data_IF_480788859643
#
_entry.id   IF_480788859643
#
_cell.length_a   1.000
_cell.length_b   1.000
_cell.length_c   1.000
_cell.angle_alpha   90.00
_cell.angle_beta   90.00
_cell.angle_gamma   90.00
#
_symmetry.space_group_name_H-M   'P 1'
#
loop_
_entity.id
_entity.type
_entity.pdbx_description
1 polymer ?
#
# COMPACT_ATOMS: atom_id res chain seq x y z
N UNK A 1 -25.32 7.13 13.42
CA UNK A 1 -23.85 8.57 13.59
C UNK A 1 -23.08 7.82 12.51
N UNK A 2 -22.62 8.27 11.62
CA UNK A 2 -21.68 8.03 10.49
C UNK A 2 -20.08 8.11 11.70
N UNK A 3 -19.42 6.90 11.17
CA UNK A 3 -18.45 6.83 11.85
C UNK A 3 -17.13 7.72 11.27
N UNK A 4 -15.94 7.97 12.18
CA UNK A 4 -15.18 8.83 12.50
C UNK A 4 -14.15 7.99 11.11
N UNK A 5 -13.90 8.91 10.51
CA UNK A 5 -12.74 8.62 9.66
C UNK A 5 -11.15 8.23 10.50
N UNK A 6 -10.77 7.19 9.95
CA UNK A 6 -9.53 6.75 10.96
C UNK A 6 -8.03 6.85 10.01
N UNK A 7 -6.91 7.02 10.69
CA UNK A 7 -5.72 7.03 9.97
C UNK A 7 -4.82 6.25 11.56
N UNK A 8 -3.60 6.02 10.60
CA UNK A 8 -2.24 5.29 12.04
C UNK A 8 -1.75 6.67 12.63
N UNK A 9 -1.49 6.33 13.77
CA UNK A 9 -1.17 7.58 15.35
C UNK A 9 0.31 7.72 14.95
N UNK A 10 0.85 7.13 14.22
CA UNK A 10 2.64 6.70 13.79
C UNK A 10 2.83 5.96 12.55
N UNK A 11 3.76 6.66 11.78
CA UNK A 11 4.20 5.17 10.70
C UNK A 11 4.90 4.04 11.21
N UNK A 12 4.82 3.52 9.95
CA UNK A 12 5.36 1.73 10.84
C UNK A 12 5.83 0.91 9.19
N UNK A 13 6.78 0.14 9.13
CA UNK A 13 6.95 -0.32 8.31
C UNK A 13 7.50 -1.66 8.34
N UNK A 14 7.72 -2.49 6.80
CA UNK A 14 7.60 -3.46 7.17
C UNK A 14 8.39 -4.13 5.70
N UNK A 15 9.95 -4.56 5.83
CA UNK A 15 11.24 -4.68 4.87
C UNK A 15 11.34 -5.93 4.43
N UNK A 16 11.08 -6.78 3.20
CA UNK A 16 11.08 -8.13 2.58
C UNK A 16 11.07 -8.12 0.89
N UNK A 17 11.01 -9.03 0.70
CA UNK A 17 11.46 -9.16 -1.02
C UNK A 17 9.82 -9.51 -1.77
N UNK A 18 9.46 -8.55 -2.73
CA UNK A 18 8.42 -8.84 -3.75
C UNK A 18 8.21 -10.51 -4.09
N UNK A 19 7.20 -10.70 -4.27
CA UNK A 19 6.62 -12.20 -4.54
C UNK A 19 6.99 -11.94 -6.34
N UNK A 20 6.93 -11.56 -6.83
CA UNK A 20 6.90 -11.49 -7.91
C UNK A 20 8.32 -11.21 -8.54
N UNK A 21 8.42 -10.35 -7.91
CA UNK A 21 9.66 -9.24 -8.68
C UNK A 21 10.89 -9.97 -8.40
N UNK A 22 10.77 -10.54 -6.81
CA UNK A 22 12.61 -11.23 -6.43
C UNK A 22 13.17 -10.25 -5.80
N UNK A 23 12.98 -8.83 -5.67
CA UNK A 23 13.69 -7.86 -5.45
C UNK A 23 13.00 -7.12 -3.97
N UNK A 24 13.98 -6.66 -2.94
CA UNK A 24 13.64 -6.43 -2.38
C UNK A 24 12.81 -5.17 -1.84
N UNK A 25 12.25 -4.73 -0.67
CA UNK A 25 11.22 -3.22 -0.95
C UNK A 25 10.65 -3.34 0.94
N UNK A 26 10.82 -1.99 0.85
CA UNK A 26 10.57 -1.78 2.04
C UNK A 26 8.73 -0.76 1.80
N UNK A 27 7.85 -1.34 2.58
CA UNK A 27 6.95 -0.99 2.92
C UNK A 27 6.77 -0.27 4.22
N UNK A 28 5.92 1.31 4.24
CA UNK A 28 5.84 2.19 4.81
C UNK A 28 4.51 2.98 4.53
N UNK A 29 3.62 2.54 5.91
CA UNK A 29 2.37 3.17 6.40
C UNK A 29 2.37 4.52 7.00
N UNK A 30 2.01 5.63 6.61
CA UNK A 30 2.51 6.80 7.18
C UNK A 30 0.92 7.34 7.18
N UNK A 31 0.81 8.29 8.55
CA UNK A 31 -0.81 8.97 8.78
C UNK A 31 -1.04 9.68 7.80
N UNK A 32 -1.87 9.94 7.59
CA UNK A 32 -2.85 11.01 6.35
C UNK A 32 -3.94 11.71 6.64
N UNK A 33 -4.14 13.08 6.03
CA UNK A 33 -5.42 13.98 6.73
C UNK A 33 -6.55 13.39 6.34
N UNK A 34 -7.76 13.69 6.56
CA UNK A 34 -9.33 13.55 6.22
C UNK A 34 -9.36 13.71 4.63
N UNK A 35 -10.36 12.56 4.08
CA UNK A 35 -10.37 12.82 2.99
C UNK A 35 -9.48 12.35 1.94
N UNK A 36 -8.26 12.18 2.66
CA UNK A 36 -7.31 11.54 2.18
C UNK A 36 -7.11 10.29 1.03
N UNK A 37 -7.54 9.33 1.79
CA UNK A 37 -8.46 7.95 1.09
C UNK A 37 -6.87 7.29 1.11
N UNK A 38 -6.56 6.24 0.71
CA UNK A 38 -5.78 4.98 0.67
C UNK A 38 -4.45 5.56 -0.76
N UNK A 39 -3.66 5.67 -0.38
CA UNK A 39 -2.87 6.19 -1.53
C UNK A 39 -1.33 5.45 -1.42
N UNK A 40 -0.95 5.00 -2.76
CA UNK A 40 0.53 4.62 -2.84
C UNK A 40 1.42 5.72 -3.91
N UNK A 41 3.01 5.60 -3.00
CA UNK A 41 4.00 6.07 -3.78
C UNK A 41 4.89 5.28 -4.20
N UNK A 42 5.98 5.65 -4.91
CA UNK A 42 7.20 4.81 -4.82
C UNK A 42 8.00 5.57 -4.82
N UNK A 43 8.71 5.48 -3.64
CA UNK A 43 9.59 6.37 -3.43
C UNK A 43 11.46 6.45 -3.65
N UNK A 44 11.50 5.37 -4.37
CA UNK A 44 12.47 5.11 -5.24
C UNK A 44 12.87 5.99 -6.72
N UNK A 45 11.43 6.44 -7.01
CA UNK A 45 10.88 7.06 -8.57
C UNK A 45 11.04 9.20 -8.13
N UNK A 46 11.92 9.65 -8.62
CA UNK A 46 11.96 10.56 -8.42
C UNK A 46 10.81 11.52 -8.96
N UNK A 47 9.61 12.40 -8.33
CA UNK A 47 8.53 13.31 -7.83
C UNK A 47 7.89 12.31 -8.71
N UNK A 48 7.27 10.91 -8.14
CA UNK A 48 6.55 9.61 -7.83
C UNK A 48 4.86 10.49 -7.81
N UNK A 49 4.18 10.35 -8.82
CA UNK A 49 2.99 10.37 -8.37
C UNK A 49 2.37 9.76 -7.62
N UNK A 50 1.62 10.11 -6.41
CA UNK A 50 0.73 9.31 -5.67
C UNK A 50 -0.81 8.47 -6.48
N UNK A 51 -0.72 7.18 -6.57
CA UNK A 51 -1.75 6.61 -7.19
C UNK A 51 -2.54 5.91 -5.91
N UNK A 52 -3.85 6.51 -6.42
CA UNK A 52 -5.19 6.56 -5.53
C UNK A 52 -5.57 4.58 -5.67
N UNK A 53 -5.85 3.88 -4.65
CA UNK A 53 -6.13 2.58 -4.30
C UNK A 53 -7.74 2.34 -5.05
N UNK A 54 -7.88 2.46 -6.00
CA UNK A 54 -9.57 2.60 -6.83
C UNK A 54 -9.58 1.89 -7.74
N UNK A 55 -10.68 1.50 -8.14
CA UNK A 55 -10.87 0.55 -10.01
C UNK A 55 -10.31 1.21 -10.67
N UNK A 56 -9.93 2.72 -10.45
CA UNK A 56 -9.81 3.19 -12.11
C UNK A 56 -8.47 3.53 -12.62
N UNK A 57 -7.28 2.77 -11.15
CA UNK A 57 -6.10 2.75 -11.45
C UNK A 57 -5.99 1.28 -11.66
N UNK A 58 -6.38 0.61 -11.56
CA UNK A 58 -6.29 -1.23 -11.85
C UNK A 58 -6.16 -1.40 -13.56
N UNK A 59 -4.95 -1.76 -13.43
CA UNK A 59 -4.53 -1.99 -14.65
C UNK A 59 -4.20 -3.85 -14.83
N UNK A 60 -3.95 -4.43 -14.23
CA UNK A 60 -3.71 -5.93 -14.14
C UNK A 60 -4.61 -6.91 -13.05
N UNK A 61 -4.83 -7.69 -13.82
CA UNK A 61 -5.62 -8.86 -12.28
C UNK A 61 -4.99 -10.36 -12.53
N UNK A 62 -3.73 -10.97 -13.33
CA UNK A 62 -3.68 -11.88 -13.61
C UNK A 62 -2.39 -12.78 -12.84
N UNK A 63 -2.10 -11.89 -11.78
CA UNK A 63 -0.81 -12.76 -10.75
C UNK A 63 -1.22 -12.03 -9.51
N UNK A 64 -2.06 -10.92 -9.06
CA UNK A 64 -2.14 -10.11 -8.21
C UNK A 64 -2.87 -8.91 -8.94
N UNK A 65 -2.92 -7.72 -7.74
CA UNK A 65 -3.94 -6.48 -8.70
C UNK A 65 -2.77 -5.60 -8.22
N UNK A 66 -2.64 -4.85 -9.74
CA UNK A 66 -1.84 -3.99 -10.25
C UNK A 66 -2.41 -2.64 -10.34
N UNK A 67 -2.29 -1.71 -10.01
CA UNK A 67 -2.67 -0.26 -9.82
C UNK A 67 -1.14 0.92 -10.72
N UNK A 68 -1.24 2.02 -11.36
CA UNK A 68 -1.03 2.53 -12.10
C UNK A 68 -1.93 3.89 -12.39
N UNK A 69 -0.79 4.54 -12.10
CA UNK A 69 -0.80 6.24 -12.70
C UNK A 69 0.59 6.99 -13.20
N UNK A 70 0.67 7.40 -14.13
CA UNK A 70 1.36 7.96 -15.50
C UNK A 70 2.11 7.13 -15.40
N UNK A 71 1.87 5.99 -15.46
CA UNK A 71 2.90 4.81 -16.11
C UNK A 71 3.69 4.10 -15.23
N UNK A 72 3.86 4.54 -13.72
CA UNK A 72 3.89 4.21 -12.78
C UNK A 72 3.20 3.16 -12.05
N UNK A 73 3.89 1.45 -11.80
CA UNK A 73 3.25 0.76 -11.61
C UNK A 73 3.75 -0.07 -10.40
N UNK A 74 2.26 -0.22 -9.29
CA UNK A 74 2.61 -0.79 -8.39
C UNK A 74 2.05 -2.24 -8.69
N UNK A 75 2.76 -3.46 -8.10
CA UNK A 75 2.35 -4.42 -8.18
C UNK A 75 1.51 -5.35 -7.16
N UNK A 76 0.82 -6.49 -6.66
CA UNK A 76 0.81 -7.40 -5.69
C UNK A 76 0.43 -6.37 -4.66
N UNK A 77 -0.79 -5.01 -4.69
CA UNK A 77 -1.10 -4.66 -3.61
C UNK A 77 -2.46 -4.87 -2.94
N UNK A 78 -2.52 -5.90 -3.14
CA UNK A 78 -3.82 -6.54 -2.32
C UNK A 78 -3.66 -7.03 -0.76
N UNK A 79 -2.23 -7.43 -0.60
CA UNK A 79 -2.36 -8.06 0.77
C UNK A 79 -2.62 -7.22 1.74
N UNK A 80 -1.32 -5.46 1.67
CA UNK A 80 -1.75 -4.85 2.06
C UNK A 80 -2.76 -3.82 1.98
N UNK A 81 -3.64 -3.88 1.07
CA UNK A 81 -4.72 -2.85 1.19
C UNK A 81 -6.38 -4.07 2.46
N UNK A 82 -5.40 -5.43 2.38
CA UNK A 82 -6.43 -5.89 3.07
C UNK A 82 -6.33 -5.95 4.37
N UNK A 83 -4.96 -5.54 5.22
CA UNK A 83 -4.69 -4.77 6.17
C UNK A 83 -5.13 -3.50 6.62
N UNK A 84 -4.64 -3.10 5.59
CA UNK A 84 -5.45 -1.51 5.48
C UNK A 84 -7.35 -1.45 5.93
N UNK A 85 -7.79 -2.30 5.57
CA UNK A 85 -9.34 -2.72 5.28
C UNK A 85 -9.65 -3.15 6.38
N UNK A 86 -9.12 -4.09 7.42
CA UNK A 86 -9.44 -4.69 7.92
C UNK A 86 -9.61 -4.48 8.89
N UNK A 87 -8.21 -3.41 9.20
CA UNK A 87 -8.48 -2.63 10.32
C UNK A 87 -9.05 -1.03 10.45
N UNK A 88 -10.16 -0.66 9.14
CA UNK A 88 -10.82 -0.07 8.87
C UNK A 88 -9.88 1.42 8.77
N UNK A 89 -8.76 1.97 8.35
CA UNK A 89 -8.01 2.90 8.02
C UNK A 89 -8.49 3.06 6.94
N UNK A 90 -9.15 4.34 6.95
CA UNK A 90 -9.91 5.50 5.77
C UNK A 90 -8.53 6.20 5.30
N UNK A 91 -7.65 6.56 5.55
CA UNK A 91 -6.50 7.32 5.81
C UNK A 91 -5.39 7.23 5.28
N UNK A 92 -4.57 6.67 4.84
CA UNK A 92 -3.24 6.44 4.72
C UNK A 92 -2.15 6.47 3.70
N UNK A 93 -1.17 6.85 3.83
CA UNK A 93 -0.06 7.06 2.68
C UNK A 93 1.03 5.76 3.06
N UNK A 94 1.43 4.87 1.33
CA UNK A 94 1.67 3.60 1.47
C UNK A 94 2.78 4.26 0.75
N UNK A 95 4.40 4.21 1.15
CA UNK A 95 5.31 4.28 0.47
C UNK A 95 5.86 2.75 0.31
N UNK A 96 6.41 3.24 -0.57
CA UNK A 96 7.46 1.34 -1.60
C UNK A 96 9.08 2.01 -1.91
N UNK A 97 9.56 1.62 -1.80
CA UNK A 97 11.21 1.13 -1.96
C UNK A 97 11.13 0.87 -3.47
N UNK A 98 10.06 -0.08 -3.85
CA UNK A 98 10.29 -0.88 -5.15
C UNK A 98 8.66 -1.09 -5.58
N UNK A 99 8.74 -1.96 -7.15
CA UNK A 99 7.43 -2.07 -7.66
C UNK A 99 6.62 -2.93 -6.89
N UNK A 100 7.08 -3.25 -6.07
CA UNK A 100 6.16 -4.75 -4.98
C UNK A 100 6.09 -4.57 -4.22
N UNK A 101 5.32 -4.59 -2.81
CA UNK A 101 5.22 -4.98 -1.48
C UNK A 101 6.35 -6.11 -1.13
N UNK A 102 6.43 -6.28 -0.36
CA UNK A 102 7.28 -7.62 0.22
C UNK A 102 6.00 -8.43 0.59
N UNK A 103 6.57 -9.85 0.48
CA UNK A 103 5.19 -10.82 0.12
C UNK A 103 5.34 -11.09 1.41
N UNK A 104 5.88 -10.73 2.76
CA UNK A 104 6.41 -11.18 4.30
C UNK A 104 6.09 -12.74 3.94
N UNK A 105 5.27 -13.18 5.02
CA UNK A 105 5.04 -14.50 4.95
C UNK A 105 3.68 -15.17 4.08
N UNK A 106 3.17 -14.03 2.76
CA UNK A 106 2.20 -14.33 2.04
C UNK A 106 0.73 -14.49 2.61
N UNK A 107 0.42 -13.48 3.71
CA UNK A 107 -0.65 -13.29 4.08
C UNK A 107 -0.47 -11.66 4.40
N UNK A 108 -1.79 -11.15 4.99
CA UNK A 108 -2.20 -9.72 5.78
C UNK A 108 -1.13 -9.52 7.35
N UNK A 109 -0.79 -10.44 7.81
CA UNK A 109 -0.75 -10.75 9.09
C UNK A 109 0.34 -9.95 9.89
N UNK A 110 1.51 -9.92 8.86
CA UNK A 110 2.79 -8.89 9.37
C UNK A 110 2.66 -7.17 9.06
N UNK A 111 1.26 -7.03 7.87
CA UNK A 111 0.95 -5.66 7.73
C UNK A 111 0.18 -5.27 8.95
N UNK A 112 -0.86 -5.72 9.51
CA UNK A 112 -1.42 -5.83 10.62
C UNK A 112 -0.94 -5.70 11.76
N UNK A 113 0.13 -6.27 12.26
CA UNK A 113 0.53 -6.57 13.21
C UNK A 113 1.79 -5.02 13.22
N UNK A 114 2.23 -4.60 11.99
CA UNK A 114 3.05 -3.33 12.00
C UNK A 114 1.86 -2.21 12.43
N UNK A 115 0.40 -2.43 11.69
CA UNK A 115 -0.53 -1.36 12.06
C UNK A 115 -1.30 -1.11 13.38
N UNK A 116 -0.81 -2.26 14.45
CA UNK A 116 -1.22 -1.79 15.75
C UNK A 116 -0.49 -1.40 16.57
#
# INVERSE_FOLDING_TARGET
MKRKQQTISRPASCKGIGLHTGVESTITFKPAPEDYGIRFIRTDIKNCPEIKADIDHVVDISRGTTIEEKKVKINTVEHALAAVSGLRIDNVLIELTSKEPPVMDGSAKDFVEALL
#
